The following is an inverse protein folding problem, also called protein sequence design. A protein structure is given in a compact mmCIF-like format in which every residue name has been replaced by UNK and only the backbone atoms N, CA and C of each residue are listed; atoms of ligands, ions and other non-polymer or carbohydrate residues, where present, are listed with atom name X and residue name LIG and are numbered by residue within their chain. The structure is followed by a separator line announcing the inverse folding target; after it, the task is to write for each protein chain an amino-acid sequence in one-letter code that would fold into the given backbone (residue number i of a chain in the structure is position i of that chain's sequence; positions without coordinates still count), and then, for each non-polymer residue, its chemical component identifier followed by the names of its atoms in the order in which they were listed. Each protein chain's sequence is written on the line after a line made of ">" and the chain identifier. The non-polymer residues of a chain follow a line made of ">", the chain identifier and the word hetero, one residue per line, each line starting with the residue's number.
data_IF_114823225518
#
_entry.id   IF_114823225518
#
_cell.length_a   1.000
_cell.length_b   1.000
_cell.length_c   1.000
_cell.angle_alpha   90.00
_cell.angle_beta   90.00
_cell.angle_gamma   90.00
#
_symmetry.space_group_name_H-M   'P 1'
#
loop_
_entity.id
_entity.type
_entity.pdbx_description
1 polymer ?
#
# COMPACT_ATOMS: atom_id res chain seq x y z
N UNK A 1 7.63 23.10 6.57
CA UNK A 1 8.53 22.31 7.95
C UNK A 1 10.29 23.12 7.81
N UNK A 2 11.29 23.46 8.32
CA UNK A 2 12.29 23.93 8.24
C UNK A 2 12.73 22.25 9.07
N UNK A 3 13.52 21.98 8.43
CA UNK A 3 14.84 20.92 8.76
C UNK A 3 15.64 19.96 7.81
N UNK A 4 16.24 18.73 8.25
CA UNK A 4 17.21 18.01 7.01
C UNK A 4 16.14 17.56 6.41
N UNK A 5 16.54 17.09 5.26
CA UNK A 5 15.41 15.89 4.75
C UNK A 5 15.14 14.57 5.11
N UNK A 6 16.48 14.34 5.92
CA UNK A 6 16.00 12.87 6.57
C UNK A 6 14.82 13.38 7.82
N UNK A 7 15.17 14.67 8.30
CA UNK A 7 13.79 14.67 9.48
C UNK A 7 12.46 15.16 8.88
N UNK A 8 11.97 15.30 8.00
CA UNK A 8 11.20 15.68 6.86
C UNK A 8 10.27 14.09 6.55
N UNK A 9 11.31 13.00 6.30
CA UNK A 9 10.69 11.49 5.73
C UNK A 9 10.64 10.95 6.55
N UNK A 10 11.54 11.45 8.36
CA UNK A 10 11.20 10.48 9.31
C UNK A 10 9.83 9.74 10.06
N UNK A 11 9.18 10.68 9.90
CA UNK A 11 7.73 10.30 10.54
C UNK A 11 6.46 8.83 9.39
N UNK A 12 7.31 8.82 8.07
CA UNK A 12 6.85 7.89 7.08
C UNK A 12 7.94 6.64 7.66
N UNK A 13 8.68 6.91 7.95
CA UNK A 13 9.84 5.58 8.37
C UNK A 13 9.31 5.10 9.77
N UNK A 14 8.40 5.85 10.39
CA UNK A 14 8.64 4.93 12.16
C UNK A 14 7.89 3.81 11.73
N UNK A 15 6.91 3.27 11.00
CA UNK A 15 6.08 2.06 10.92
C UNK A 15 7.11 0.91 10.43
N UNK A 16 7.64 1.20 9.90
CA UNK A 16 9.47 0.63 9.32
C UNK A 16 10.35 0.55 10.71
N UNK A 17 10.69 1.49 11.70
CA UNK A 17 11.39 1.35 12.77
C UNK A 17 11.06 0.56 13.29
N UNK A 18 9.75 0.89 14.11
CA UNK A 18 8.66 -0.43 14.71
C UNK A 18 8.57 -1.49 14.34
N UNK A 19 8.25 -1.82 13.41
CA UNK A 19 8.79 -3.23 12.90
C UNK A 19 9.75 -3.71 12.62
N UNK A 20 10.96 -3.52 12.64
CA UNK A 20 12.46 -3.46 13.03
C UNK A 20 12.89 -3.75 14.99
N UNK A 21 12.01 -3.24 15.57
CA UNK A 21 12.18 -3.45 16.86
C UNK A 21 11.17 -4.91 17.31
N UNK A 22 10.28 -5.09 16.46
CA UNK A 22 9.54 -6.31 16.93
C UNK A 22 10.59 -7.79 16.65
N UNK A 23 11.45 -7.23 15.79
CA UNK A 23 12.17 -8.49 14.98
C UNK A 23 13.60 -8.57 15.29
N UNK A 24 14.14 -7.55 16.33
CA UNK A 24 15.53 -7.25 16.53
C UNK A 24 16.23 -6.94 18.00
N UNK A 25 17.23 -6.95 18.72
CA UNK A 25 17.82 -5.76 19.65
C UNK A 25 17.49 -4.50 19.56
N UNK A 26 16.50 -3.80 20.13
CA UNK A 26 16.16 -1.90 19.71
C UNK A 26 18.06 -1.34 20.33
N UNK A 27 19.06 -2.17 20.52
CA UNK A 27 20.08 -1.25 20.53
C UNK A 27 21.13 -1.54 19.82
N UNK A 28 20.55 -2.48 18.87
CA UNK A 28 21.05 -2.97 17.55
C UNK A 28 20.98 -2.70 16.28
N UNK A 29 19.87 -2.18 15.80
CA UNK A 29 19.02 -1.05 15.19
C UNK A 29 19.58 0.23 14.51
N UNK A 30 20.42 0.96 15.48
CA UNK A 30 21.41 2.04 14.74
C UNK A 30 22.41 1.90 14.55
N UNK A 31 23.06 1.28 15.13
CA UNK A 31 24.18 0.25 14.42
C UNK A 31 24.26 0.03 13.25
N UNK A 32 23.29 -1.01 13.22
CA UNK A 32 23.09 -1.52 11.77
C UNK A 32 22.69 -0.43 10.67
N UNK A 33 21.66 0.10 10.73
CA UNK A 33 21.41 1.98 10.48
C UNK A 33 22.90 2.78 10.34
N UNK A 34 23.43 2.80 11.10
CA UNK A 34 25.09 3.71 10.76
C UNK A 34 25.47 2.86 9.87
N UNK A 35 25.82 1.34 9.93
CA UNK A 35 27.18 0.41 9.47
C UNK A 35 26.21 0.58 8.04
N UNK A 36 25.23 1.10 7.33
CA UNK A 36 24.97 0.68 6.57
C UNK A 36 24.25 -0.54 5.81
N UNK A 37 24.07 -1.58 6.79
CA UNK A 37 23.44 -2.82 6.58
C UNK A 37 22.33 -2.93 7.03
N UNK A 38 21.21 -2.01 6.92
CA UNK A 38 19.92 -1.84 7.10
C UNK A 38 20.18 -0.30 6.46
N UNK A 39 19.00 -0.26 5.30
CA UNK A 39 19.46 0.90 4.39
C UNK A 39 17.43 1.28 4.50
N UNK A 40 16.84 1.97 5.26
CA UNK A 40 15.65 3.07 4.73
C UNK A 40 15.90 4.03 3.92
N UNK A 41 15.34 3.81 2.52
CA UNK A 41 15.32 5.05 2.14
C UNK A 41 14.10 4.86 0.82
N UNK A 42 14.01 6.21 0.03
CA UNK A 42 12.94 6.94 -0.78
C UNK A 42 13.06 6.20 -1.86
N UNK A 43 12.20 5.69 -2.66
CA UNK A 43 12.09 4.95 -3.91
C UNK A 43 12.99 6.01 -5.20
N UNK A 44 12.95 7.31 -5.08
CA UNK A 44 13.76 7.48 -6.02
C UNK A 44 15.38 7.61 -5.85
N UNK A 45 15.72 7.18 -4.24
CA UNK A 45 17.52 7.10 -4.14
C UNK A 45 17.66 5.79 -4.91
N UNK A 46 17.25 5.01 -5.24
CA UNK A 46 17.34 3.22 -5.76
C UNK A 46 17.83 3.89 -7.69
N UNK A 47 17.34 5.20 -7.51
CA UNK A 47 17.67 4.93 -9.59
C UNK A 47 19.31 4.92 -9.46
N UNK A 48 19.80 4.25 -10.45
CA UNK A 48 21.16 3.84 -10.95
C UNK A 48 22.06 3.43 -10.04
N UNK A 49 21.44 2.51 -9.02
CA UNK A 49 21.93 1.52 -8.43
C UNK A 49 21.96 0.43 -8.96
N UNK A 50 22.97 -0.69 -8.38
CA UNK A 50 22.62 -2.18 -8.56
C UNK A 50 22.56 -2.67 -6.98
N UNK A 51 22.26 -3.40 -6.70
CA UNK A 51 21.88 -3.94 -5.42
C UNK A 51 22.48 -5.62 -5.18
N UNK A 52 23.26 -5.66 -5.29
CA UNK A 52 23.97 -7.12 -4.63
C UNK A 52 24.19 -7.57 -3.64
N UNK A 53 23.93 -9.08 -3.42
CA UNK A 53 24.11 -9.27 -1.84
C UNK A 53 22.56 -8.91 -1.19
N UNK A 54 21.96 -8.39 -1.37
CA UNK A 54 20.61 -7.64 -0.81
C UNK A 54 19.49 -8.17 -0.85
N UNK A 55 18.57 -8.05 0.46
CA UNK A 55 17.30 -8.37 0.60
C UNK A 55 15.97 -6.94 0.30
N UNK A 56 15.74 -6.80 -0.26
CA UNK A 56 15.36 -5.63 -0.51
C UNK A 56 13.54 -5.53 -0.23
N UNK A 57 12.89 -4.39 0.11
CA UNK A 57 11.61 -4.56 0.60
C UNK A 57 11.13 -3.02 0.01
N UNK A 58 10.21 -3.59 -1.34
CA UNK A 58 9.36 -2.11 -1.84
C UNK A 58 7.68 -1.99 -1.23
N UNK A 59 7.75 -1.28 -0.17
CA UNK A 59 6.61 -1.13 0.48
C UNK A 59 5.68 -0.35 -0.12
N UNK A 60 4.23 -0.81 -0.07
CA UNK A 60 3.36 0.47 -0.84
C UNK A 60 3.54 0.37 -2.12
N UNK A 61 3.67 -0.58 -2.58
CA UNK A 61 4.06 -0.13 -4.09
C UNK A 61 2.98 -0.01 -4.93
N UNK A 62 1.37 -0.25 -4.55
CA UNK A 62 0.38 0.42 -5.22
C UNK A 62 0.60 2.11 -5.76
N UNK A 63 1.32 2.83 -4.65
CA UNK A 63 1.35 4.22 -4.93
C UNK A 63 2.71 4.22 -6.17
N UNK A 64 3.26 2.98 -6.54
CA UNK A 64 3.76 3.49 -7.92
C UNK A 64 3.66 3.88 -8.80
N UNK A 65 4.19 4.84 -9.65
CA UNK A 65 3.85 4.58 -11.59
C UNK A 65 4.51 3.08 -12.05
N UNK A 66 3.70 2.70 -13.00
CA UNK A 66 4.66 1.15 -14.15
C UNK A 66 5.90 1.73 -14.29
N UNK A 67 6.53 3.06 -14.18
CA UNK A 67 7.69 3.08 -14.56
C UNK A 67 8.67 3.23 -14.04
N UNK A 68 8.55 4.02 -12.37
CA UNK A 68 8.91 3.86 -11.13
C UNK A 68 8.97 2.40 -10.66
N UNK A 69 7.87 1.37 -10.87
CA UNK A 69 8.11 -0.09 -10.72
C UNK A 69 9.00 -0.66 -11.64
N UNK A 70 9.14 -0.40 -12.61
CA UNK A 70 10.39 -1.01 -13.82
C UNK A 70 11.66 -0.10 -13.19
N UNK A 71 12.08 0.64 -13.27
CA UNK A 71 13.17 1.45 -12.55
C UNK A 71 13.88 0.55 -11.87
N UNK A 72 13.03 0.32 -10.51
CA UNK A 72 13.23 -0.51 -9.07
C UNK A 72 13.33 -1.54 -9.76
N UNK A 73 12.84 -2.82 -10.16
CA UNK A 73 12.93 -4.19 -10.27
C UNK A 73 14.20 -4.20 -11.19
N UNK A 74 14.44 -3.20 -11.99
CA UNK A 74 15.58 -3.31 -12.73
C UNK A 74 17.36 -2.71 -12.21
N UNK A 75 16.96 -3.09 -11.01
CA UNK A 75 18.10 -2.34 -9.82
C UNK A 75 18.30 -3.73 -8.96
N UNK A 76 17.97 -4.88 -9.34
CA UNK A 76 18.25 -6.74 -8.85
C UNK A 76 19.59 -6.46 -9.64
N UNK A 77 20.39 -7.20 -8.42
CA UNK A 77 21.94 -7.47 -8.94
C UNK A 77 22.18 -9.17 -8.42
N UNK A 78 23.04 -9.77 -8.54
CA UNK A 78 23.52 -10.90 -8.05
C UNK A 78 23.32 -11.06 -6.74
N UNK A 79 22.93 -12.44 -6.10
CA UNK A 79 22.92 -12.98 -4.87
C UNK A 79 22.09 -12.15 -3.72
N UNK A 80 20.83 -11.25 -4.69
CA UNK A 80 19.90 -10.55 -4.08
C UNK A 80 18.57 -11.13 -4.43
N UNK A 81 17.40 -10.73 -3.28
CA UNK A 81 16.27 -10.94 -3.73
C UNK A 81 15.19 -9.46 -3.49
N UNK A 82 14.33 -9.27 -4.18
CA UNK A 82 13.02 -8.48 -4.40
C UNK A 82 11.77 -9.01 -3.73
N UNK A 83 11.43 -8.29 -2.17
CA UNK A 83 9.90 -8.56 -2.55
C UNK A 83 9.39 -7.30 -2.48
N UNK A 84 8.15 -6.85 -3.22
CA UNK A 84 7.24 -5.84 -3.52
C UNK A 84 5.94 -6.15 -2.87
N UNK A 85 5.13 -5.93 -1.76
CA UNK A 85 4.19 -5.27 -1.16
C UNK A 85 3.39 -3.84 -1.34
N UNK A 86 1.89 -4.56 -1.37
CA UNK A 86 1.05 -3.43 -1.50
C UNK A 86 -0.27 -4.19 -1.77
N UNK A 87 -1.35 -2.88 -1.27
CA UNK A 87 -2.35 -3.54 -1.73
C UNK A 87 -3.32 -2.38 -3.10
N UNK A 88 -3.86 -3.15 -3.94
CA UNK A 88 -4.24 -2.90 -5.33
C UNK A 88 -5.09 -1.82 -5.13
N UNK A 89 -6.22 -2.02 -3.89
CA UNK A 89 -7.46 -1.62 -3.72
C UNK A 89 -7.04 -0.14 -3.45
N UNK A 90 -5.78 0.18 -2.57
CA UNK A 90 -6.08 1.60 -1.62
C UNK A 90 -4.93 2.28 -3.10
N UNK A 91 -5.17 2.14 -4.06
CA UNK A 91 -3.94 3.19 -4.79
C UNK A 91 -4.00 4.82 -4.74
N UNK A 92 -3.07 4.86 -4.04
CA UNK A 92 -3.19 7.02 -4.04
C UNK A 92 -2.35 7.43 -5.02
N UNK A 93 -3.00 7.62 -6.42
CA UNK A 93 -1.75 7.98 -7.35
C UNK A 93 -2.48 9.78 -7.77
N UNK A 94 -1.65 10.71 -8.21
CA UNK A 94 -2.75 11.86 -8.52
C UNK A 94 -2.88 11.65 -10.24
N UNK A 95 -4.14 11.88 -10.47
CA UNK A 95 -4.78 11.95 -11.92
C UNK A 95 -5.79 10.38 -11.79
N UNK A 96 -5.03 9.59 -10.97
CA UNK A 96 -5.83 8.18 -10.99
C UNK A 96 -5.16 7.50 -12.59
N UNK A 97 -3.63 7.98 -12.35
CA UNK A 97 -2.65 7.01 -12.95
C UNK A 97 -3.05 5.71 -12.92
N UNK A 98 -2.12 5.20 -13.62
CA UNK A 98 -2.27 3.54 -13.49
C UNK A 98 -1.12 3.23 -12.36
N UNK A 99 -1.23 2.15 -11.27
CA UNK A 99 -0.73 1.40 -10.60
C UNK A 99 0.38 0.19 -10.75
N UNK A 100 1.61 0.92 -10.68
CA UNK A 100 2.91 0.01 -10.92
C UNK A 100 2.90 -1.42 -10.40
N UNK A 101 2.19 -0.98 -9.22
CA UNK A 101 1.81 -2.74 -8.56
C UNK A 101 0.83 -3.23 -9.16
N UNK A 102 -0.23 -3.06 -9.91
CA UNK A 102 -1.43 -3.72 -10.99
C UNK A 102 -0.86 -3.85 -12.66
N UNK A 103 0.13 -3.00 -12.73
CA UNK A 103 0.93 -3.28 -14.17
C UNK A 103 2.04 -4.12 -14.03
N UNK A 104 2.60 -4.24 -13.04
CA UNK A 104 3.84 -5.25 -12.59
C UNK A 104 3.17 -6.62 -12.99
N UNK A 105 2.24 -7.15 -11.92
CA UNK A 105 1.25 -8.40 -12.00
C UNK A 105 1.19 -8.78 -13.03
N UNK A 106 0.57 -7.96 -14.26
CA UNK A 106 0.07 -8.05 -15.45
C UNK A 106 1.08 -8.61 -16.55
N UNK A 107 2.19 -7.52 -16.45
CA UNK A 107 3.07 -7.71 -17.54
C UNK A 107 4.28 -8.97 -17.15
N UNK A 108 4.40 -9.21 -15.70
CA UNK A 108 5.59 -10.03 -15.65
C UNK A 108 5.19 -11.61 -14.84
N UNK A 109 3.80 -11.59 -15.15
CA UNK A 109 2.60 -13.56 -15.35
C UNK A 109 3.50 -14.13 -16.01
N UNK A 110 4.22 -15.23 -15.60
CA UNK A 110 4.51 -16.01 -16.15
C UNK A 110 5.85 -16.07 -16.61
N UNK A 111 7.20 -15.28 -15.93
CA UNK A 111 8.26 -14.96 -15.72
C UNK A 111 8.79 -16.06 -14.85
N UNK A 112 9.75 -16.90 -14.94
CA UNK A 112 10.38 -18.06 -14.24
C UNK A 112 11.06 -17.35 -12.87
N UNK A 113 11.32 -17.46 -11.92
CA UNK A 113 11.84 -16.61 -10.81
C UNK A 113 10.72 -15.64 -10.18
N UNK A 114 9.51 -15.33 -10.84
CA UNK A 114 8.73 -14.23 -10.13
C UNK A 114 7.84 -15.32 -9.54
N UNK A 115 7.18 -15.12 -8.68
CA UNK A 115 6.13 -15.62 -7.74
C UNK A 115 5.20 -14.05 -7.03
N UNK A 116 3.92 -14.26 -7.52
CA UNK A 116 2.74 -13.47 -6.87
C UNK A 116 2.17 -14.24 -5.99
N UNK A 117 2.03 -13.44 -4.50
CA UNK A 117 1.71 -14.00 -3.36
C UNK A 117 0.13 -13.11 -3.44
N UNK A 118 -0.82 -14.07 -3.48
CA UNK A 118 -2.48 -12.93 -3.58
C UNK A 118 -2.89 -13.41 -1.95
N UNK A 119 -2.41 -12.20 -1.27
CA UNK A 119 -3.62 -12.62 0.34
C UNK A 119 -4.51 -12.19 0.53
N UNK A 120 -5.70 -12.72 1.22
CA UNK A 120 -7.33 -12.16 0.99
C UNK A 120 -7.50 -11.75 2.40
N UNK A 121 -8.29 -11.22 2.92
CA UNK A 121 -9.03 -11.08 3.69
C UNK A 121 -9.00 -12.30 4.95
N UNK A 122 -9.08 -13.59 4.75
CA UNK A 122 -8.59 -14.42 5.71
C UNK A 122 -7.58 -15.10 6.62
N UNK A 123 -6.27 -14.37 5.36
CA UNK A 123 -4.88 -13.53 6.32
C UNK A 123 -4.45 -12.86 6.94
N UNK A 124 -6.04 -12.18 6.98
CA UNK A 124 -5.70 -11.13 8.45
C UNK A 124 -5.86 -11.11 9.88
N UNK A 125 -4.82 -11.77 10.36
CA UNK A 125 -4.64 -11.63 11.66
C UNK A 125 -4.93 -10.45 12.18
N UNK A 126 -6.26 -9.87 13.35
CA UNK A 126 -5.97 -8.76 14.12
C UNK A 126 -6.51 -9.41 15.12
N UNK A 127 -6.49 -8.55 16.57
CA UNK A 127 -6.38 -8.44 17.48
C UNK A 127 -8.28 -8.32 17.66
N UNK A 128 -9.01 -9.06 17.90
CA UNK A 128 -10.50 -9.97 18.72
C UNK A 128 -11.37 -8.51 17.99
N UNK A 129 -10.86 -7.64 19.02
CA UNK A 129 -11.62 -6.06 19.53
C UNK A 129 -11.26 -5.07 18.46
N UNK A 130 -10.42 -5.15 17.41
CA UNK A 130 -10.31 -4.46 16.04
C UNK A 130 -11.40 -5.21 14.90
N UNK A 131 -11.39 -6.55 15.05
CA UNK A 131 -12.70 -6.70 14.23
C UNK A 131 -14.06 -6.39 14.64
N UNK A 132 -14.26 -6.33 15.94
CA UNK A 132 -15.71 -5.75 16.04
C UNK A 132 -15.69 -4.54 15.73
N UNK A 133 -14.85 -3.87 15.99
CA UNK A 133 -14.93 -2.12 15.81
C UNK A 133 -15.27 -2.23 14.30
N UNK A 134 -14.51 -2.89 12.95
CA UNK A 134 -14.53 -2.87 11.62
C UNK A 134 -15.60 -3.12 11.13
N UNK A 135 -16.47 -4.11 11.99
CA UNK A 135 -17.66 -4.60 11.88
C UNK A 135 -18.79 -3.79 12.56
N UNK A 136 -19.02 -2.96 13.41
CA UNK A 136 -19.58 -1.84 13.99
C UNK A 136 -19.00 -0.96 13.10
N UNK A 137 -18.36 -0.52 12.41
CA UNK A 137 -18.30 0.50 11.31
C UNK A 137 -19.10 0.31 10.27
N UNK A 138 -18.60 -0.61 9.68
CA UNK A 138 -19.16 -1.47 8.52
C UNK A 138 -20.82 -2.06 8.71
N UNK A 139 -21.25 -1.45 9.56
CA UNK A 139 -23.00 -2.01 9.57
C UNK A 139 -23.70 -0.51 9.61
N UNK A 140 -22.63 0.10 9.85
CA UNK A 140 -22.95 1.45 10.31
C UNK A 140 -23.36 2.55 9.13
N UNK A 141 -22.19 1.92 8.01
CA UNK A 141 -21.99 2.67 6.53
C UNK A 141 -23.11 1.90 5.65
N UNK A 142 -23.49 0.82 6.28
CA UNK A 142 -24.47 -0.16 5.30
C UNK A 142 -25.82 0.41 5.24
N UNK A 143 -25.90 0.71 6.70
CA UNK A 143 -27.72 0.72 7.19
C UNK A 143 -27.57 2.12 7.09
N UNK A 144 -26.35 3.21 7.05
CA UNK A 144 -26.80 4.82 6.53
C UNK A 144 -27.19 4.48 4.70
N UNK A 145 -26.03 4.23 3.92
CA UNK A 145 -26.25 3.94 2.20
C UNK A 145 -27.80 3.25 2.04
N UNK A 146 -27.70 2.70 2.92
CA UNK A 146 -29.36 1.34 2.97
C UNK A 146 -30.61 2.94 3.02
N UNK A 147 -30.29 3.83 4.24
CA UNK A 147 -31.19 4.80 4.16
C UNK A 147 -31.24 5.92 3.34
N UNK A 148 -29.87 6.12 2.91
CA UNK A 148 -30.11 7.30 1.66
C UNK A 148 -30.67 6.84 0.53
N UNK A 149 -30.52 5.14 0.13
CA UNK A 149 -31.40 4.31 -1.08
C UNK A 149 -32.74 4.45 -0.92
N UNK A 150 -33.14 4.17 0.10
CA UNK A 150 -34.86 4.60 0.90
C UNK A 150 -35.49 5.98 0.32
N UNK A 151 -34.61 6.98 1.12
CA UNK A 151 -34.81 8.04 0.55
C UNK A 151 -35.19 8.72 -1.22
N UNK A 152 -34.39 8.64 -1.47
CA UNK A 152 -34.21 8.77 -2.83
C UNK A 152 -35.28 8.17 -4.08
N UNK A 153 -35.81 6.68 -2.97
CA UNK A 153 -37.29 5.98 -3.65
C UNK A 153 -37.97 6.72 -3.55
N UNK A 154 -38.41 7.16 -2.28
CA UNK A 154 -39.88 7.94 -1.65
C UNK A 154 -40.08 9.02 -2.33
N UNK A 155 -38.40 9.51 -2.75
CA UNK A 155 -39.02 11.05 -3.73
C UNK A 155 -39.19 10.91 -5.19
N UNK A 156 -38.61 9.90 -5.40
CA UNK A 156 -38.92 9.80 -6.93
C UNK A 156 -40.02 9.30 -7.05
N UNK A 157 -40.79 8.44 -6.38
CA UNK A 157 -42.19 7.94 -6.26
C UNK A 157 -43.08 9.45 -5.99
N UNK A 158 -43.23 10.01 -5.31
CA UNK A 158 -43.85 11.69 -5.09
C UNK A 158 -43.71 12.36 -6.58
N UNK A 159 -42.59 12.51 -7.20
CA UNK A 159 -42.60 13.43 -8.07
C UNK A 159 -42.93 12.48 -9.34
N UNK A 160 -43.19 11.61 -9.69
CA UNK A 160 -43.58 10.64 -11.03
C UNK A 160 -45.30 10.67 -10.58
N UNK A 161 -45.87 10.63 -9.35
CA UNK A 161 -47.72 10.88 -9.03
C UNK A 161 -47.99 12.27 -9.80
N UNK A 162 -47.15 13.43 -10.13
CA UNK A 162 -47.84 14.76 -9.59
C UNK A 162 -47.89 15.04 -11.21
N UNK A 163 -47.68 14.47 -12.75
CA UNK A 163 -47.67 15.04 -13.56
C UNK A 163 -48.96 14.79 -14.13
N UNK A 164 -49.89 16.16 -14.82
CA UNK A 164 -51.19 16.28 -14.99
C UNK A 164 -50.97 15.76 -16.42
N UNK A 165 -51.85 14.91 -16.91
CA UNK A 165 -51.75 14.23 -18.46
C UNK A 165 -52.84 15.58 -19.27
N UNK A 166 -51.94 16.29 -20.04
CA UNK A 166 -52.73 16.77 -21.01
C UNK A 166 -52.65 16.30 -22.35
#
# INVERSE_FOLDING_TARGET
>A
LPGTLHEKIDPYLRPLHDALHDMMDPEAIPKLMQAGVIEVAPLAYMRGRTLNDAFIILDEAQNTTAEQMKMFLTRLGFGSKIVVTGDVTQVDLPGGARSGLRAASEILTGIDDIHFATLDSSDVVRHRLVSHIVDAYERHESDRSGELAVGNRAQRRAAHAHSPRR
#
